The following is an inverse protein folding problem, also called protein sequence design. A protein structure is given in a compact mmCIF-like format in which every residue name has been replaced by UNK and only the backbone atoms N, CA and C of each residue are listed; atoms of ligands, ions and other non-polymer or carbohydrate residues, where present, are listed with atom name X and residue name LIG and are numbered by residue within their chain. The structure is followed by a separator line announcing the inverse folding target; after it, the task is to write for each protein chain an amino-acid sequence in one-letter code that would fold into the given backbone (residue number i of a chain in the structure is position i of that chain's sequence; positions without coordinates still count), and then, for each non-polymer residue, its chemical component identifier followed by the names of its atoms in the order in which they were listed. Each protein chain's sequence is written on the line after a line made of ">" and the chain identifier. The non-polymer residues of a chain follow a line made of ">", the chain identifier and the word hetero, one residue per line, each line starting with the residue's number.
data_IF_966549546013
#
_entry.id   IF_966549546013
#
_cell.length_a   1.000
_cell.length_b   1.000
_cell.length_c   1.000
_cell.angle_alpha   90.00
_cell.angle_beta   90.00
_cell.angle_gamma   90.00
#
_symmetry.space_group_name_H-M   'P 1'
#
loop_
_entity.id
_entity.type
_entity.pdbx_description
1 polymer ?
#
# COMPACT_ATOMS: atom_id res chain seq x y z
N UNK A 1 -8.14 -13.16 10.94
CA UNK A 1 -8.08 -11.99 10.62
C UNK A 1 -6.78 -12.33 10.28
N UNK A 2 -6.03 -12.02 8.76
CA UNK A 2 -4.71 -12.10 8.50
C UNK A 2 -4.36 -11.14 9.22
N UNK A 3 -2.93 -11.14 9.82
CA UNK A 3 -1.95 -9.92 10.60
C UNK A 3 -0.64 -10.39 9.40
N UNK A 4 0.16 -8.94 9.22
CA UNK A 4 1.53 -9.14 9.05
C UNK A 4 2.44 -8.94 10.05
N UNK A 5 3.15 -9.79 11.20
CA UNK A 5 4.19 -9.30 11.95
C UNK A 5 4.92 -8.39 11.43
N UNK A 6 5.12 -7.27 12.16
CA UNK A 6 5.92 -6.27 12.18
C UNK A 6 7.67 -6.89 12.37
N UNK A 7 8.42 -6.46 11.64
CA UNK A 7 10.22 -6.44 12.78
C UNK A 7 10.62 -6.47 13.75
N UNK A 8 9.32 -6.01 14.62
CA UNK A 8 9.29 -5.94 16.35
C UNK A 8 8.51 -6.70 16.92
N UNK A 9 7.97 -7.76 16.24
CA UNK A 9 7.00 -8.90 16.81
C UNK A 9 5.48 -8.46 17.09
N UNK A 10 5.25 -7.10 16.87
CA UNK A 10 3.47 -6.43 17.21
C UNK A 10 2.80 -6.92 15.85
N UNK A 11 1.90 -7.89 16.05
CA UNK A 11 0.50 -7.43 14.46
C UNK A 11 0.44 -6.36 14.88
N UNK A 12 0.04 -5.42 13.16
CA UNK A 12 -0.55 -4.56 12.66
C UNK A 12 -0.84 -4.42 11.52
N UNK A 13 -2.57 -4.62 11.57
CA UNK A 13 -3.27 -4.48 10.25
C UNK A 13 -3.42 -3.82 9.37
N UNK A 14 -2.71 -2.13 9.86
CA UNK A 14 -2.10 -0.59 9.05
C UNK A 14 -1.05 -1.10 8.26
N UNK A 15 -0.46 -1.99 8.77
CA UNK A 15 0.93 -2.72 7.82
C UNK A 15 0.72 -3.51 6.75
N UNK A 16 -0.47 -4.54 7.03
CA UNK A 16 -1.51 -5.21 6.03
C UNK A 16 -1.86 -4.80 5.11
N UNK A 17 -2.45 -3.75 5.15
CA UNK A 17 -3.58 -2.69 4.68
C UNK A 17 -2.41 -2.36 3.25
N UNK A 18 -1.24 -1.18 4.08
CA UNK A 18 -0.26 -0.92 3.28
C UNK A 18 0.00 -1.72 2.32
N UNK A 19 0.49 -2.89 2.66
CA UNK A 19 0.94 -3.93 1.25
C UNK A 19 0.19 -4.50 0.61
N UNK A 20 -0.78 -4.94 1.16
CA UNK A 20 -2.20 -5.52 0.26
C UNK A 20 -2.41 -3.83 -0.90
N UNK A 21 -2.34 -3.13 -0.06
CA UNK A 21 -2.81 -1.88 -1.35
C UNK A 21 -1.56 -1.25 -2.06
N UNK A 22 -0.31 -1.89 -1.46
CA UNK A 22 0.88 -1.58 -2.56
C UNK A 22 1.11 -3.03 -3.66
N UNK A 23 0.72 -3.99 -3.08
CA UNK A 23 0.51 -5.40 -3.84
C UNK A 23 -0.51 -4.87 -5.26
N UNK A 24 -1.68 -4.05 -4.83
CA UNK A 24 -2.74 -3.84 -5.55
C UNK A 24 -2.46 -3.10 -6.62
N UNK A 25 -2.41 -1.69 -6.11
CA UNK A 25 -0.94 -0.58 -7.19
C UNK A 25 -0.38 -1.70 -8.22
N UNK A 26 0.57 -1.65 -7.99
CA UNK A 26 1.49 -2.74 -8.85
C UNK A 26 0.68 -3.88 -10.11
N UNK A 27 0.03 -4.57 -9.35
CA UNK A 27 -1.05 -5.37 -9.69
C UNK A 27 -1.49 -4.62 -11.12
N UNK A 28 -2.17 -3.60 -10.80
CA UNK A 28 -3.04 -2.74 -11.66
C UNK A 28 -2.53 -2.08 -12.70
N UNK A 29 -1.39 -1.62 -12.78
CA UNK A 29 -0.37 -0.59 -12.92
C UNK A 29 0.42 -1.75 -14.37
N UNK A 30 0.95 -3.12 -14.15
CA UNK A 30 1.30 -3.84 -14.63
C UNK A 30 0.58 -4.36 -15.88
N UNK A 31 -0.92 -4.80 -15.38
CA UNK A 31 -2.25 -4.70 -16.22
C UNK A 31 -2.50 -4.04 -17.02
N UNK A 32 -2.44 -2.83 -16.62
CA UNK A 32 -3.23 -1.54 -17.60
C UNK A 32 -2.84 -1.65 -18.85
N UNK A 33 -4.28 -1.60 -19.27
CA UNK A 33 -4.21 -1.72 -21.04
C UNK A 33 -3.58 -3.18 -21.74
N UNK A 34 -3.99 -3.73 -20.68
CA UNK A 34 -4.07 -5.75 -21.17
C UNK A 34 -5.07 -5.71 -21.43
N UNK A 35 -5.09 -6.79 -22.75
CA UNK A 35 -6.58 -7.63 -22.62
C UNK A 35 -6.76 -8.86 -21.61
N UNK A 36 -7.30 -9.32 -20.97
CA UNK A 36 -7.83 -10.01 -20.05
C UNK A 36 -8.86 -11.17 -20.49
N UNK A 37 -8.87 -12.45 -21.03
CA UNK A 37 -9.55 -13.41 -21.23
C UNK A 37 -10.83 -13.17 -20.83
N UNK A 38 -10.85 -13.12 -19.25
CA UNK A 38 -12.32 -13.02 -18.31
C UNK A 38 -12.59 -11.51 -18.19
N UNK A 39 -11.88 -11.05 -18.05
CA UNK A 39 -12.41 -9.56 -17.47
C UNK A 39 -12.47 -8.45 -18.94
N UNK A 40 -11.69 -8.62 -19.62
CA UNK A 40 -12.10 -7.62 -20.96
C UNK A 40 -10.67 -6.49 -20.80
N UNK A 41 -10.87 -5.50 -21.71
CA UNK A 41 -9.65 -4.37 -21.37
C UNK A 41 -9.63 -3.99 -19.85
N UNK A 42 -8.31 -4.22 -19.47
CA UNK A 42 -8.12 -3.34 -18.29
C UNK A 42 -7.92 -2.00 -18.31
N UNK A 43 -8.85 -0.42 -17.63
CA UNK A 43 -8.47 0.31 -18.12
C UNK A 43 -7.37 0.82 -17.96
N UNK A 44 -6.76 2.01 -18.83
CA UNK A 44 -5.44 2.50 -19.02
C UNK A 44 -5.10 3.41 -17.51
N UNK A 45 -3.85 3.09 -17.56
CA UNK A 45 -3.53 4.05 -16.18
C UNK A 45 -2.39 4.86 -16.31
N UNK A 46 -2.47 5.65 -16.43
CA UNK A 46 -1.05 6.98 -16.80
C UNK A 46 -0.22 7.06 -15.71
N UNK A 47 1.02 7.36 -15.66
CA UNK A 47 2.08 7.21 -14.35
C UNK A 47 1.57 8.30 -13.40
N UNK A 48 1.27 9.32 -13.83
CA UNK A 48 0.65 10.40 -12.84
C UNK A 48 -0.38 9.53 -11.66
N UNK A 49 -1.28 9.04 -12.06
CA UNK A 49 -2.37 8.54 -11.70
C UNK A 49 -1.82 7.46 -10.94
N UNK A 50 -1.04 6.36 -11.50
CA UNK A 50 0.10 5.77 -10.64
C UNK A 50 0.83 6.26 -9.33
N UNK A 51 1.43 6.90 -9.65
CA UNK A 51 2.25 8.02 -8.57
C UNK A 51 1.39 8.53 -7.39
N UNK A 52 0.08 9.05 -7.82
CA UNK A 52 -0.62 9.77 -6.89
C UNK A 52 -1.01 8.80 -5.60
N UNK A 53 -1.41 7.61 -6.09
CA UNK A 53 -2.03 6.19 -5.90
C UNK A 53 -1.32 5.50 -4.64
N UNK A 54 -0.01 5.87 -5.45
CA UNK A 54 1.13 5.25 -4.42
C UNK A 54 1.71 6.16 -3.35
N UNK A 55 1.70 7.19 -3.65
CA UNK A 55 1.87 8.69 -2.55
C UNK A 55 0.85 8.14 -1.83
N UNK A 56 -0.46 8.15 -1.97
CA UNK A 56 -1.62 7.79 -0.74
C UNK A 56 -0.97 6.86 0.06
N UNK A 57 -1.23 5.34 -0.62
CA UNK A 57 -0.47 4.27 0.60
C UNK A 57 0.56 4.81 1.60
N UNK A 58 2.06 5.21 0.81
CA UNK A 58 3.17 5.53 1.72
C UNK A 58 2.85 6.66 2.40
N UNK A 59 1.53 7.37 1.90
CA UNK A 59 1.49 8.43 3.17
C UNK A 59 0.66 7.42 4.59
N UNK A 60 0.01 7.04 4.49
CA UNK A 60 -0.59 6.16 5.54
C UNK A 60 0.31 5.04 6.22
N UNK A 61 1.23 4.42 5.47
CA UNK A 61 2.56 4.16 6.11
C UNK A 61 3.45 4.92 6.63
N UNK A 62 3.77 5.89 6.01
CA UNK A 62 4.46 7.20 6.91
C UNK A 62 3.80 7.97 8.37
N UNK A 63 2.45 8.13 7.85
CA UNK A 63 1.83 8.78 9.52
C UNK A 63 2.21 7.36 10.42
N UNK A 64 1.64 6.27 10.15
CA UNK A 64 2.13 4.94 10.86
C UNK A 64 3.13 4.83 11.40
N UNK A 65 4.60 4.89 11.03
CA UNK A 65 5.73 4.96 11.72
C UNK A 65 5.87 6.63 12.37
N UNK A 66 5.63 7.48 11.88
CA UNK A 66 5.77 8.55 12.50
C UNK A 66 4.75 8.50 14.39
N UNK A 67 3.43 8.20 13.94
CA UNK A 67 2.80 7.82 14.98
C UNK A 67 3.86 6.63 16.28
N UNK A 68 4.34 5.65 15.74
CA UNK A 68 5.01 4.81 16.14
C UNK A 68 6.01 5.05 16.86
N UNK A 69 6.71 6.13 16.87
CA UNK A 69 7.95 6.51 16.88
C UNK A 69 7.37 7.39 18.04
N UNK A 70 6.63 8.27 17.51
CA UNK A 70 5.86 9.62 19.07
C UNK A 70 5.68 9.08 20.28
N UNK A 71 5.03 7.36 20.11
CA UNK A 71 4.61 6.46 21.24
C UNK A 71 5.73 5.69 21.97
N UNK A 72 6.42 5.20 20.88
CA UNK A 72 7.62 3.79 21.51
C UNK A 72 8.79 4.72 21.47
N UNK A 73 8.96 5.76 20.94
CA UNK A 73 10.51 6.63 21.07
C UNK A 73 9.73 7.87 21.86
N UNK A 74 9.91 8.12 23.50
CA UNK A 74 9.51 9.49 23.98
C UNK A 74 10.18 10.44 23.34
N UNK A 75 9.16 11.25 22.97
CA UNK A 75 9.68 13.18 22.31
C UNK A 75 10.71 13.63 23.63
N UNK A 76 11.44 14.27 22.56
CA UNK A 76 12.30 15.57 22.81
C UNK A 76 11.38 16.25 24.64
#
# INVERSE_FOLDING_TARGET
>A
MFSLRDSRGRESTTLLFVALSWLAIWLKFVLAGATLPLFGLVPPMSATEFGLAAAGVLAIWLGREWTDKKINGGGP
#
